data_IF_951029772392
#
_entry.id   IF_951029772392
#
_cell.length_a   1.000
_cell.length_b   1.000
_cell.length_c   1.000
_cell.angle_alpha   90.00
_cell.angle_beta   90.00
_cell.angle_gamma   90.00
#
_symmetry.space_group_name_H-M   'P 1'
#
loop_
_entity.id
_entity.type
_entity.pdbx_description
1 polymer ?
#
# COMPACT_ATOMS: atom_id res chain seq x y z
N UNK A 1 19.67 36.14 0.23
CA UNK A 1 20.86 34.86 0.26
C UNK A 1 21.06 34.37 1.20
N UNK A 2 20.25 33.41 1.90
CA UNK A 2 20.14 32.61 3.08
C UNK A 2 19.75 31.04 2.83
N UNK A 3 19.57 30.74 1.05
CA UNK A 3 19.54 29.07 1.29
C UNK A 3 20.34 28.66 0.82
N UNK A 4 21.75 28.92 0.26
CA UNK A 4 22.56 27.75 -0.37
C UNK A 4 23.61 27.14 1.12
N UNK A 5 23.43 27.59 2.03
CA UNK A 5 24.25 27.53 2.64
C UNK A 5 24.22 25.78 3.73
N UNK A 6 22.88 25.29 3.64
CA UNK A 6 22.14 24.38 4.01
C UNK A 6 22.68 22.94 3.36
N UNK A 7 23.12 22.67 2.31
CA UNK A 7 23.35 21.75 1.39
C UNK A 7 24.95 21.55 1.75
N UNK A 8 25.95 22.15 2.37
CA UNK A 8 26.79 22.00 2.98
C UNK A 8 27.32 21.26 4.27
N UNK A 9 26.50 20.59 4.99
CA UNK A 9 26.54 19.83 5.58
C UNK A 9 26.91 18.29 5.00
N UNK A 10 29.01 18.70 4.91
CA UNK A 10 29.41 17.21 4.10
C UNK A 10 29.22 16.31 4.75
N UNK A 11 28.19 15.49 3.87
CA UNK A 11 28.72 13.63 3.88
C UNK A 11 29.94 13.64 3.95
N UNK A 12 31.01 13.64 4.50
CA UNK A 12 32.33 13.26 3.98
C UNK A 12 32.34 11.61 4.85
N UNK A 13 31.30 10.85 4.32
CA UNK A 13 31.35 9.46 4.58
C UNK A 13 32.90 8.91 4.37
N UNK A 14 34.08 9.09 5.85
CA UNK A 14 35.45 8.79 5.79
C UNK A 14 35.03 7.04 5.07
N UNK A 15 35.92 6.32 4.34
CA UNK A 15 36.56 5.07 3.63
C UNK A 15 35.97 4.18 5.65
N UNK A 16 36.20 4.41 6.69
CA UNK A 16 35.67 3.87 7.94
C UNK A 16 34.28 3.77 8.17
N UNK A 17 33.17 4.68 7.23
CA UNK A 17 32.05 4.34 7.54
C UNK A 17 31.73 5.39 9.10
N UNK A 18 32.04 6.37 9.08
CA UNK A 18 31.86 7.46 10.20
C UNK A 18 31.07 8.58 9.32
N UNK A 19 30.12 8.79 9.54
CA UNK A 19 29.22 10.25 9.80
C UNK A 19 29.40 11.45 10.42
N UNK A 20 30.10 12.24 10.18
CA UNK A 20 29.98 13.64 11.06
C UNK A 20 28.90 14.34 10.48
N UNK A 21 28.47 14.74 11.88
CA UNK A 21 26.46 15.35 12.09
C UNK A 21 26.71 17.16 12.39
N UNK A 22 26.56 17.81 11.90
CA UNK A 22 26.60 18.87 12.89
C UNK A 22 25.29 19.15 13.45
N UNK A 23 24.99 19.40 14.62
CA UNK A 23 24.04 19.33 15.68
C UNK A 23 23.45 21.23 16.21
N UNK A 24 22.64 21.71 15.31
CA UNK A 24 22.53 23.14 15.90
C UNK A 24 22.15 23.15 17.42
N UNK A 25 21.75 24.23 18.32
CA UNK A 25 21.68 24.60 19.77
C UNK A 25 20.21 24.30 20.51
N UNK A 26 20.28 23.63 21.29
CA UNK A 26 18.85 23.18 21.53
C UNK A 26 18.30 21.74 21.64
N UNK A 27 16.84 21.54 21.78
CA UNK A 27 16.70 19.69 21.29
C UNK A 27 16.62 19.45 20.33
N UNK A 28 17.46 18.55 20.35
CA UNK A 28 17.87 17.58 18.79
C UNK A 28 16.96 16.72 18.48
N UNK A 29 16.10 16.16 19.44
CA UNK A 29 14.77 14.86 18.94
C UNK A 29 15.43 13.30 19.01
N UNK A 30 16.15 13.47 19.60
CA UNK A 30 16.97 11.85 19.43
C UNK A 30 16.81 10.99 20.12
N UNK A 31 15.99 9.69 20.09
CA UNK A 31 16.48 8.70 21.75
C UNK A 31 17.53 7.93 21.22
N UNK A 32 17.83 7.49 22.46
CA UNK A 32 19.08 6.52 22.30
C UNK A 32 18.64 5.46 23.40
N UNK A 33 19.14 4.28 22.62
CA UNK A 33 19.18 3.14 23.43
C UNK A 33 21.01 2.39 23.56
N UNK A 34 20.61 2.17 24.85
CA UNK A 34 22.04 1.41 25.68
C UNK A 34 21.64 0.31 25.90
N UNK A 35 22.32 -0.49 25.99
CA UNK A 35 22.11 -2.14 26.93
C UNK A 35 22.24 -2.02 28.56
N UNK A 36 22.71 -0.70 28.53
CA UNK A 36 22.66 0.02 30.20
C UNK A 36 24.03 -0.21 31.34
N UNK A 37 24.84 -1.57 30.52
CA UNK A 37 26.41 -1.70 31.25
C UNK A 37 27.58 -0.75 30.53
N UNK A 38 27.94 -1.11 29.51
CA UNK A 38 28.70 -0.20 28.87
C UNK A 38 28.68 -0.51 27.30
N UNK A 39 27.92 -0.86 26.54
CA UNK A 39 27.23 -0.92 25.41
C UNK A 39 27.33 0.59 24.52
N UNK A 40 27.40 0.33 23.10
CA UNK A 40 27.65 1.25 22.07
C UNK A 40 25.96 1.90 21.83
N UNK A 41 26.11 3.32 22.16
CA UNK A 41 24.66 3.63 22.06
C UNK A 41 24.16 4.16 20.21
N UNK A 42 22.65 3.01 20.54
CA UNK A 42 22.37 3.03 19.18
C UNK A 42 21.19 4.13 19.05
N UNK A 43 20.93 5.43 17.85
CA UNK A 43 19.83 6.05 17.83
C UNK A 43 18.57 5.05 17.36
N UNK A 44 17.52 5.38 18.46
CA UNK A 44 16.16 4.21 17.92
C UNK A 44 15.10 5.07 17.47
N UNK A 45 15.04 6.18 17.59
CA UNK A 45 14.10 7.56 17.40
C UNK A 45 14.57 8.93 16.75
N UNK A 46 14.34 9.27 15.56
CA UNK A 46 14.71 10.53 15.20
C UNK A 46 13.05 11.30 15.20
N UNK A 47 12.76 12.34 15.77
CA UNK A 47 11.60 12.78 15.65
C UNK A 47 11.89 13.56 14.49
N UNK A 48 10.38 13.41 13.18
CA UNK A 48 10.28 14.19 12.18
C UNK A 48 10.41 15.66 12.34
N UNK A 49 10.17 15.94 13.24
CA UNK A 49 10.67 17.52 13.20
C UNK A 49 11.74 18.41 13.65
N UNK A 50 12.71 17.43 14.05
CA UNK A 50 13.75 17.77 14.65
C UNK A 50 14.55 18.20 13.26
N UNK A 51 15.72 19.22 13.83
CA UNK A 51 17.13 19.67 12.67
C UNK A 51 17.62 18.28 12.04
N UNK A 52 17.75 17.35 12.70
CA UNK A 52 18.77 16.18 12.21
C UNK A 52 18.29 14.95 11.55
N UNK A 53 16.39 15.44 11.21
CA UNK A 53 15.73 13.83 10.83
C UNK A 53 16.38 13.87 9.41
N UNK A 54 16.83 14.83 8.40
CA UNK A 54 17.50 14.61 7.46
C UNK A 54 18.76 14.19 7.30
N UNK A 55 20.17 13.64 8.18
CA UNK A 55 21.08 13.67 8.53
C UNK A 55 21.33 12.58 9.07
N UNK A 56 20.40 12.10 10.03
CA UNK A 56 20.68 11.09 11.19
C UNK A 56 19.49 9.74 10.30
N UNK A 57 20.12 8.46 10.78
CA UNK A 57 19.23 7.20 10.15
C UNK A 57 18.93 6.14 11.90
N UNK A 58 17.91 5.70 11.99
CA UNK A 58 17.46 4.80 13.04
C UNK A 58 18.54 3.88 12.97
N UNK A 59 18.84 3.29 14.07
CA UNK A 59 20.38 2.45 13.75
C UNK A 59 21.67 2.67 13.35
N UNK A 60 22.06 3.68 13.50
CA UNK A 60 23.16 4.61 13.61
C UNK A 60 23.93 4.65 14.69
N UNK A 61 25.41 3.28 15.09
CA UNK A 61 26.05 3.87 16.79
C UNK A 61 26.26 5.33 16.71
N UNK A 62 26.05 5.47 18.11
CA UNK A 62 27.14 7.25 18.74
C UNK A 62 28.37 6.59 19.01
N UNK A 63 29.48 7.06 18.36
CA UNK A 63 30.80 6.93 18.57
C UNK A 63 31.64 8.62 19.55
N UNK A 64 31.25 9.66 19.08
CA UNK A 64 31.92 10.50 19.99
C UNK A 64 30.88 11.96 19.61
N UNK A 65 30.97 12.65 20.81
CA UNK A 65 30.05 14.01 20.90
C UNK A 65 31.03 15.16 21.04
N UNK A 66 31.39 16.00 20.41
CA UNK A 66 32.38 17.24 20.44
C UNK A 66 33.75 16.43 20.84
N UNK A 67 34.06 15.20 20.31
CA UNK A 67 35.38 14.59 20.09
C UNK A 67 35.53 13.81 21.47
N UNK A 68 34.59 13.63 22.38
CA UNK A 68 34.37 13.11 23.52
C UNK A 68 34.09 11.83 23.01
N UNK A 69 34.97 10.33 23.09
CA UNK A 69 34.47 9.27 22.62
C UNK A 69 33.58 8.56 23.85
N UNK A 70 31.98 8.08 23.43
CA UNK A 70 30.91 7.77 24.17
C UNK A 70 31.10 6.25 24.53
N UNK A 71 31.51 5.86 23.25
CA UNK A 71 31.35 3.82 23.28
C UNK A 71 31.14 3.17 24.44
N UNK A 72 31.58 3.83 25.41
CA UNK A 72 31.56 3.41 26.75
C UNK A 72 30.59 3.59 28.11
N UNK A 73 29.83 4.90 26.90
CA UNK A 73 28.88 5.53 28.55
C UNK A 73 27.61 4.76 28.12
N UNK A 74 26.97 4.92 29.19
CA UNK A 74 25.24 4.52 29.04
C UNK A 74 24.60 5.46 28.40
N UNK A 75 23.48 5.26 27.56
CA UNK A 75 22.50 6.39 26.84
C UNK A 75 22.14 7.15 27.96
N UNK A 76 21.77 7.00 29.21
CA UNK A 76 21.43 7.90 30.26
C UNK A 76 22.78 9.07 30.14
N UNK A 77 23.84 8.51 30.45
CA UNK A 77 25.26 9.71 30.55
C UNK A 77 25.09 10.45 29.09
N UNK A 78 24.67 9.66 27.82
CA UNK A 78 25.41 10.58 26.83
C UNK A 78 24.02 11.11 26.44
N UNK A 79 22.40 11.04 27.15
CA UNK A 79 21.60 12.21 26.93
C UNK A 79 21.79 13.34 27.80
N UNK A 80 22.44 12.71 29.12
CA UNK A 80 22.89 14.13 30.11
C UNK A 80 24.08 15.39 29.61
N UNK A 81 24.88 14.40 28.87
CA UNK A 81 26.20 15.18 28.18
C UNK A 81 25.49 15.97 27.08
N UNK A 82 24.88 15.59 26.04
CA UNK A 82 23.64 16.36 25.21
C UNK A 82 23.49 17.52 25.78
N UNK A 83 22.44 17.24 27.05
CA UNK A 83 21.90 18.03 27.73
C UNK A 83 22.39 19.30 28.14
N UNK A 84 23.73 19.10 28.81
CA UNK A 84 24.78 19.75 29.30
C UNK A 84 25.43 20.85 28.31
N UNK A 85 25.59 20.02 26.67
CA UNK A 85 25.85 20.74 25.58
C UNK A 85 24.77 21.52 24.73
N UNK A 86 23.48 21.56 25.70
CA UNK A 86 22.98 22.57 24.60
C UNK A 86 22.68 23.56 24.20
N UNK A 87 23.05 24.35 25.13
CA UNK A 87 24.08 25.51 24.71
C UNK A 87 24.65 25.91 23.91
N UNK A 88 25.46 24.95 23.27
CA UNK A 88 26.55 25.26 22.68
C UNK A 88 25.74 25.79 21.46
N UNK A 89 26.49 26.91 20.73
CA UNK A 89 26.63 27.20 19.51
C UNK A 89 26.08 25.96 18.13
N UNK A 90 26.80 24.91 18.14
CA UNK A 90 27.24 23.95 17.35
C UNK A 90 27.43 22.74 18.01
N UNK A 91 27.41 21.60 18.17
CA UNK A 91 27.77 20.15 18.69
C UNK A 91 27.86 19.44 17.17
N UNK A 92 29.52 18.37 17.31
CA UNK A 92 29.77 17.51 16.15
C UNK A 92 29.39 15.88 16.85
N UNK A 93 28.35 15.94 16.39
CA UNK A 93 27.83 13.97 16.54
C UNK A 93 29.25 12.52 15.31
N UNK A 94 29.83 12.30 15.63
CA UNK A 94 30.07 11.38 15.17
C UNK A 94 29.73 9.94 15.50
N UNK A 95 28.71 9.54 14.30
CA UNK A 95 28.27 8.05 14.11
C UNK A 95 28.64 7.13 13.34
N UNK A 96 28.80 5.77 13.88
CA UNK A 96 28.96 4.95 12.83
C UNK A 96 27.52 4.30 11.88
N UNK A 97 27.50 4.44 10.62
CA UNK A 97 26.38 3.65 10.04
C UNK A 97 26.30 2.21 10.03
N UNK A 98 24.28 2.58 9.80
CA UNK A 98 24.06 0.99 10.54
C UNK A 98 24.95 0.16 9.67
N UNK A 99 25.28 -0.88 9.72
CA UNK A 99 25.95 -2.30 9.06
C UNK A 99 24.79 -2.51 8.59
N UNK A 100 24.23 -2.76 7.47
CA UNK A 100 23.34 -3.09 6.48
C UNK A 100 23.25 -4.72 7.42
N UNK A 101 23.52 -5.57 8.06
CA UNK A 101 23.53 -6.41 8.70
C UNK A 101 22.52 -6.61 9.76
N UNK A 102 22.65 -5.01 10.47
CA UNK A 102 21.44 -5.26 11.56
C UNK A 102 20.41 -4.46 11.81
N UNK A 103 20.25 -3.93 10.29
CA UNK A 103 18.83 -4.02 10.23
C UNK A 103 17.51 -4.78 9.94
N UNK A 104 16.97 -5.27 11.44
CA UNK A 104 16.57 -6.29 11.38
C UNK A 104 15.32 -6.09 10.29
N UNK A 105 14.69 -7.40 9.50
CA UNK A 105 13.56 -7.29 8.55
C UNK A 105 12.18 -6.96 9.08
N UNK A 106 11.95 -6.80 10.32
CA UNK A 106 10.91 -6.54 11.60
C UNK A 106 10.32 -5.47 10.46
N UNK A 107 10.15 -4.13 10.44
CA UNK A 107 9.38 -2.94 9.79
C UNK A 107 9.64 -3.18 8.28
N UNK A 108 10.50 -3.42 7.10
CA UNK A 108 9.82 -3.89 5.80
C UNK A 108 8.97 -5.07 5.87
N UNK A 109 9.09 -6.20 6.52
CA UNK A 109 7.95 -7.30 6.08
C UNK A 109 6.74 -6.95 7.04
N UNK A 110 6.80 -5.85 7.53
CA UNK A 110 5.32 -5.87 7.70
C UNK A 110 4.29 -5.03 6.76
N UNK A 111 5.09 -3.77 6.19
CA UNK A 111 4.55 -3.17 5.01
C UNK A 111 4.60 -3.88 4.11
N UNK A 112 5.49 -4.76 3.67
CA UNK A 112 5.16 -6.17 1.92
C UNK A 112 3.90 -6.33 2.68
N UNK A 113 3.47 -7.02 3.80
CA UNK A 113 2.47 -7.84 3.96
C UNK A 113 1.18 -7.10 3.42
N UNK A 114 1.10 -5.92 3.86
CA UNK A 114 0.20 -5.44 4.25
C UNK A 114 -0.35 -4.70 2.89
N UNK A 115 0.94 -4.45 2.18
CA UNK A 115 0.51 -4.18 0.58
C UNK A 115 0.25 -5.20 -0.12
N UNK A 116 0.70 -6.11 0.26
CA UNK A 116 -0.01 -7.80 -0.66
C UNK A 116 -1.11 -8.36 -0.63
N UNK A 117 -1.75 -7.98 0.74
CA UNK A 117 -2.81 -8.15 1.23
C UNK A 117 -4.20 -7.24 0.39
N UNK A 118 -3.72 -6.01 0.33
CA UNK A 118 -4.46 -5.17 -0.18
C UNK A 118 -4.64 -5.49 -1.69
N UNK A 119 -3.57 -6.15 -2.64
CA UNK A 119 -3.53 -5.96 -3.84
C UNK A 119 -3.89 -7.31 -3.68
N UNK A 120 -3.93 -8.91 -3.21
CA UNK A 120 -4.83 -9.74 -3.47
C UNK A 120 -6.67 -9.71 -3.01
N UNK A 121 -7.18 -8.49 -2.02
CA UNK A 121 -8.26 -8.35 -1.69
C UNK A 121 -8.91 -7.59 -3.17
N UNK A 122 -8.59 -6.81 -3.65
CA UNK A 122 -8.93 -5.94 -4.97
C UNK A 122 -8.79 -6.87 -5.88
N UNK A 123 -8.09 -7.89 -6.14
CA UNK A 123 -7.90 -9.07 -7.41
C UNK A 123 -9.30 -9.30 -7.04
N UNK A 124 -9.49 -10.02 -5.63
CA UNK A 124 -10.92 -10.79 -4.99
C UNK A 124 -12.05 -10.27 -5.94
N UNK A 125 -12.61 -8.61 -5.22
CA UNK A 125 -13.79 -8.10 -5.49
C UNK A 125 -13.66 -7.78 -7.26
N UNK A 126 -12.83 -8.18 -7.66
CA UNK A 126 -12.12 -7.41 -9.18
C UNK A 126 -13.15 -8.73 -10.22
N UNK A 127 -12.45 -9.56 -9.54
CA UNK A 127 -13.08 -10.86 -9.97
C UNK A 127 -14.59 -11.89 -10.01
N UNK A 128 -14.86 -11.30 -8.76
CA UNK A 128 -16.66 -11.47 -8.19
C UNK A 128 -17.26 -10.47 -9.16
N UNK A 129 -16.72 -9.13 -9.09
CA UNK A 129 -17.69 -8.27 -10.09
C UNK A 129 -17.82 -8.95 -11.48
N UNK A 130 -16.56 -9.01 -12.14
CA UNK A 130 -16.36 -9.78 -13.10
C UNK A 130 -17.33 -11.04 -13.55
N UNK A 131 -17.33 -11.83 -12.89
CA UNK A 131 -18.54 -13.11 -12.58
C UNK A 131 -19.95 -12.73 -12.69
N UNK A 132 -20.25 -11.67 -11.74
CA UNK A 132 -21.65 -11.29 -11.95
C UNK A 132 -22.14 -10.60 -12.97
N UNK A 133 -21.20 -9.44 -13.35
CA UNK A 133 -21.77 -9.37 -14.81
C UNK A 133 -21.56 -10.34 -15.91
N UNK A 134 -20.46 -11.10 -15.70
CA UNK A 134 -21.01 -12.57 -16.71
C UNK A 134 -22.42 -12.97 -16.75
N UNK A 135 -22.62 -13.30 -15.37
CA UNK A 135 -23.56 -13.94 -15.03
C UNK A 135 -25.16 -12.85 -15.80
N UNK A 136 -25.14 -12.06 -15.67
CA UNK A 136 -26.44 -11.09 -16.41
C UNK A 136 -26.19 -11.00 -17.64
N UNK A 137 -24.99 -10.86 -18.12
CA UNK A 137 -24.77 -11.50 -19.68
C UNK A 137 -26.16 -12.21 -19.64
N UNK A 138 -25.22 -13.99 -19.79
CA UNK A 138 -25.82 -15.11 -20.29
C UNK A 138 -27.51 -14.58 -19.86
N UNK A 139 -27.95 -14.71 -18.62
CA UNK A 139 -29.39 -14.30 -18.00
C UNK A 139 -29.96 -14.02 -19.11
N UNK A 140 -29.66 -12.38 -20.08
CA UNK A 140 -30.18 -11.81 -21.02
C UNK A 140 -30.18 -12.32 -22.40
N UNK A 141 -29.40 -12.49 -22.82
CA UNK A 141 -29.00 -13.69 -24.01
C UNK A 141 -30.13 -14.82 -24.05
N UNK A 142 -30.29 -15.62 -22.64
CA UNK A 142 -31.37 -16.60 -22.74
C UNK A 142 -32.72 -16.20 -22.48
N UNK A 143 -32.78 -14.74 -21.74
CA UNK A 143 -34.58 -14.66 -22.19
C UNK A 143 -34.04 -14.06 -23.62
N UNK A 144 -33.85 -13.31 -24.25
CA UNK A 144 -33.81 -12.39 -25.99
C UNK A 144 -33.92 -14.06 -26.93
N UNK A 145 -33.49 -14.94 -26.18
CA UNK A 145 -34.02 -16.09 -27.08
C UNK A 145 -35.50 -16.89 -26.95
N UNK A 146 -35.36 -16.75 -25.47
CA UNK A 146 -37.00 -17.07 -25.31
C UNK A 146 -38.08 -16.71 -25.77
N UNK A 147 -37.99 -15.03 -26.31
CA UNK A 147 -39.05 -14.00 -26.56
C UNK A 147 -39.00 -14.27 -27.96
N UNK A 148 -37.63 -13.98 -28.39
CA UNK A 148 -37.85 -14.46 -30.10
C UNK A 148 -38.47 -16.21 -30.41
N UNK A 149 -38.49 -17.27 -29.65
CA UNK A 149 -39.17 -18.27 -29.99
C UNK A 149 -40.63 -18.15 -29.37
N UNK A 150 -40.70 -17.35 -28.25
CA UNK A 150 -42.65 -17.48 -27.95
C UNK A 150 -42.89 -16.30 -29.48
N UNK A 151 -42.43 -15.38 -30.06
CA UNK A 151 -42.66 -14.62 -31.04
C UNK A 151 -43.33 -15.17 -32.62
N UNK A 152 -41.93 -16.42 -32.29
CA UNK A 152 -42.54 -17.46 -33.83
C UNK A 152 -43.58 -18.25 -33.61
N UNK A 153 -43.47 -18.30 -32.23
CA UNK A 153 -44.87 -19.16 -32.00
C UNK A 153 -46.20 -18.27 -32.45
N UNK A 154 -46.42 -17.23 -31.60
CA UNK A 154 -47.49 -16.21 -31.64
C UNK A 154 -47.70 -15.54 -33.35
N UNK A 155 -46.59 -15.74 -34.21
CA UNK A 155 -47.23 -15.28 -35.58
C UNK A 155 -47.45 -16.23 -36.38
N UNK A 156 -47.02 -17.89 -35.63
CA UNK A 156 -47.53 -18.89 -36.34
C UNK A 156 -49.05 -18.97 -36.23
N UNK A 157 -49.40 -18.78 -34.83
CA UNK A 157 -50.93 -18.73 -34.88
C UNK A 157 -51.72 -17.68 -35.51
N UNK A 158 -51.31 -16.77 -35.43
CA UNK A 158 -51.91 -15.27 -35.96
C UNK A 158 -52.33 -15.17 -37.64
N UNK A 159 -50.83 -16.33 -38.07
CA UNK A 159 -51.26 -16.38 -39.18
C UNK A 159 -52.23 -17.64 -39.64
N UNK A 160 -53.52 -16.30 -39.67
CA UNK A 160 -55.01 -17.36 -39.74
C UNK A 160 -54.90 -18.57 -40.84
N UNK A 161 -55.57 -19.34 -39.78
CA UNK A 161 -54.95 -21.03 -40.87
C UNK A 161 -56.34 -20.35 -42.23
N UNK A 162 -55.69 -20.34 -43.41
CA UNK A 162 -56.27 -20.61 -44.58
C UNK A 162 -56.48 -21.90 -44.38
N UNK A 163 -57.27 -22.93 -43.70
CA UNK A 163 -58.02 -24.44 -43.83
C UNK A 163 -58.56 -23.75 -44.93
N UNK A 164 -57.94 -24.62 -45.87
CA UNK A 164 -58.63 -24.95 -47.43
C UNK A 164 -59.64 -25.75 -47.27
N UNK A 165 -60.61 -25.94 -46.23
CA UNK A 165 -61.60 -26.32 -45.94
C UNK A 165 -62.38 -24.98 -47.20
N UNK A 166 -62.27 -25.08 -48.43
CA UNK A 166 -63.14 -24.03 -49.18
C UNK A 166 -64.54 -24.31 -48.75
N UNK A 167 -65.52 -22.84 -48.92
CA UNK A 167 -66.69 -23.26 -48.87
C UNK A 167 -67.78 -24.39 -49.37
N UNK A 168 -67.04 -24.92 -50.57
CA UNK A 168 -67.68 -25.69 -51.34
C UNK A 168 -67.27 -26.91 -50.48
N UNK A 169 -66.29 -27.65 -49.77
CA UNK A 169 -66.06 -28.35 -48.82
C UNK A 169 -66.75 -28.73 -48.01
N UNK A 170 -67.29 -27.54 -47.39
CA UNK A 170 -68.03 -27.67 -45.67
C UNK A 170 -69.52 -27.90 -46.66
N UNK A 171 -69.86 -27.39 -47.60
CA UNK A 171 -71.37 -27.39 -48.35
C UNK A 171 -71.14 -28.65 -48.83
N UNK A 172 -70.51 -29.69 -49.22
CA UNK A 172 -70.68 -30.70 -49.92
C UNK A 172 -70.60 -31.85 -48.64
N UNK A 173 -70.05 -32.08 -47.84
CA UNK A 173 -69.73 -32.90 -47.12
C UNK A 173 -70.42 -33.27 -45.27
N UNK A 174 -70.28 -31.48 -44.75
CA UNK A 174 -70.60 -30.99 -43.28
C UNK A 174 -72.37 -31.16 -43.74
N UNK A 175 -72.97 -30.96 -44.54
CA UNK A 175 -74.51 -30.22 -44.42
C UNK A 175 -75.54 -31.75 -45.01
N UNK A 176 -74.58 -32.79 -45.52
CA UNK A 176 -75.33 -33.83 -45.31
C UNK A 176 -75.45 -35.10 -44.25
N UNK A 177 -74.78 -34.64 -43.66
CA UNK A 177 -74.22 -35.47 -42.26
C UNK A 177 -75.17 -34.97 -40.99
N UNK A 178 -75.15 -33.63 -41.58
CA UNK A 178 -76.40 -33.22 -40.26
C UNK A 178 -77.59 -32.82 -40.61
N UNK A 179 -78.32 -33.06 -41.98
CA UNK A 179 -79.57 -33.47 -41.86
C UNK A 179 -80.11 -34.65 -41.87
N UNK A 180 -79.64 -36.05 -41.11
CA UNK A 180 -80.16 -37.20 -40.47
C UNK A 180 -80.31 -37.43 -38.84
#
# INVERSE_FOLDING_TARGET
>A
EHIQRKERIQRSAGADGLLTVLAPPGKLGLNFFGDGTHGPVVVTKVESDSSLADSMLVGMKLRSVDGEDVAGMSSYEVAALLVGKAKQPERVLVLELPSEAEQGPLCTTMCCLFAVGIIALALLVAAAVLTSLYTEHVRSRAVEESLQKAKRVASTLAAKPELGLSRAFLEKVVVPAMRR
#
